data_IF_671198397370
#
_entry.id   IF_671198397370
#
_cell.length_a   1.000
_cell.length_b   1.000
_cell.length_c   1.000
_cell.angle_alpha   90.00
_cell.angle_beta   90.00
_cell.angle_gamma   90.00
#
_symmetry.space_group_name_H-M   'P 1'
#
loop_
_entity.id
_entity.type
_entity.pdbx_description
1 polymer ?
#
# COMPACT_ATOMS: atom_id res chain seq x y z
N UNK A 1 22.12 13.24 4.21
CA UNK A 1 21.28 14.84 5.13
C UNK A 1 21.40 14.27 6.50
N UNK A 2 20.97 15.77 6.50
CA UNK A 2 21.05 16.25 8.23
C UNK A 2 19.34 15.56 8.34
N UNK A 3 19.06 14.73 9.41
CA UNK A 3 18.07 14.33 10.05
C UNK A 3 17.13 15.81 9.71
N UNK A 4 15.47 15.68 9.76
CA UNK A 4 14.57 16.24 9.94
C UNK A 4 14.41 16.28 11.41
N UNK A 5 14.58 17.71 12.01
CA UNK A 5 14.55 17.47 13.60
C UNK A 5 12.86 17.02 14.00
N UNK A 6 11.84 16.74 13.29
CA UNK A 6 11.00 16.22 13.70
C UNK A 6 10.28 14.96 13.66
N UNK A 7 11.94 14.28 12.99
CA UNK A 7 12.06 12.53 13.21
C UNK A 7 13.10 12.28 14.33
N UNK A 8 12.92 12.98 15.42
CA UNK A 8 14.14 13.24 16.50
C UNK A 8 12.99 13.72 17.72
N UNK A 9 13.25 12.88 18.60
CA UNK A 9 12.55 13.21 20.15
C UNK A 9 13.21 12.48 21.12
N UNK A 10 14.26 13.02 22.15
CA UNK A 10 15.09 12.59 22.79
C UNK A 10 14.42 11.79 23.90
N UNK A 11 13.51 11.84 23.90
CA UNK A 11 12.53 10.98 25.03
C UNK A 11 12.18 10.13 24.44
N UNK A 12 11.82 9.59 23.30
CA UNK A 12 11.50 8.35 22.13
C UNK A 12 12.57 7.62 21.81
N UNK A 13 12.42 6.10 21.90
CA UNK A 13 13.41 5.27 21.23
C UNK A 13 12.64 5.06 19.61
N UNK A 14 11.39 4.93 19.78
CA UNK A 14 10.39 4.50 18.45
C UNK A 14 10.07 6.08 18.20
N UNK A 15 8.88 6.41 17.11
CA UNK A 15 8.12 7.29 16.95
C UNK A 15 7.25 6.86 16.26
N UNK A 16 6.85 5.80 15.75
CA UNK A 16 5.70 5.11 15.16
C UNK A 16 6.33 4.82 13.73
N UNK A 17 5.69 3.79 13.00
CA UNK A 17 5.70 3.90 11.24
C UNK A 17 5.73 4.79 10.36
N UNK A 18 6.46 5.19 9.72
CA UNK A 18 6.46 6.45 9.33
C UNK A 18 5.16 5.62 7.65
N UNK A 19 5.30 4.94 6.58
CA UNK A 19 5.06 4.07 5.77
C UNK A 19 5.66 2.71 5.74
N UNK A 20 4.91 1.98 4.95
CA UNK A 20 5.02 0.74 4.27
C UNK A 20 5.40 0.82 2.62
N UNK A 21 6.03 0.04 2.58
CA UNK A 21 6.68 0.21 1.20
C UNK A 21 5.88 -1.80 0.40
N UNK A 22 5.83 -1.24 -0.92
CA UNK A 22 5.09 -2.53 -1.60
C UNK A 22 5.78 -2.06 -2.86
N UNK A 23 6.07 -3.87 -3.64
CA UNK A 23 6.82 -3.85 -4.95
C UNK A 23 5.64 -3.25 -5.67
N UNK A 24 5.67 -2.89 -7.04
CA UNK A 24 4.82 -2.78 -8.18
C UNK A 24 5.20 -3.04 -9.42
N UNK A 25 4.53 -3.22 -10.18
CA UNK A 25 4.74 -4.01 -11.62
C UNK A 25 5.12 -1.98 -12.72
N UNK A 26 4.01 -1.57 -12.43
CA UNK A 26 3.65 -0.08 -12.71
C UNK A 26 2.76 0.95 -12.04
N UNK A 27 4.06 1.66 -11.98
CA UNK A 27 3.39 3.01 -10.94
C UNK A 27 2.06 3.81 -11.44
N UNK A 28 1.73 4.00 -12.71
CA UNK A 28 0.54 4.39 -13.37
C UNK A 28 -0.77 3.56 -13.00
N UNK A 29 -0.45 2.51 -13.27
CA UNK A 29 -1.60 1.35 -13.05
C UNK A 29 -2.29 0.98 -11.46
N UNK A 30 -0.80 1.59 -10.86
CA UNK A 30 -1.36 1.57 -8.97
C UNK A 30 -1.48 2.75 -9.26
N UNK A 31 -1.23 3.90 -9.21
CA UNK A 31 -1.75 5.19 -8.99
C UNK A 31 -3.24 5.13 -9.34
N UNK A 32 -3.74 4.46 -10.42
CA UNK A 32 -5.35 4.28 -10.47
C UNK A 32 -6.12 4.20 -9.59
N UNK A 33 -5.62 2.75 -8.92
CA UNK A 33 -5.93 2.38 -7.69
C UNK A 33 -6.06 2.97 -6.41
N UNK A 34 -4.74 3.50 -6.10
CA UNK A 34 -4.16 4.52 -4.63
C UNK A 34 -4.99 5.95 -4.82
N UNK A 35 -4.26 6.24 -5.55
CA UNK A 35 -4.88 7.53 -5.97
C UNK A 35 -6.33 8.37 -6.48
N UNK A 36 -6.37 7.37 -7.36
CA UNK A 36 -7.74 7.74 -8.37
C UNK A 36 -9.10 7.45 -7.62
N UNK A 37 -9.23 5.93 -7.12
CA UNK A 37 -10.33 5.06 -6.86
C UNK A 37 -10.33 5.07 -5.26
N UNK A 38 -8.83 5.22 -4.93
CA UNK A 38 -8.68 5.25 -2.60
C UNK A 38 -8.78 6.89 -2.38
N UNK A 39 -8.19 7.75 -3.57
CA UNK A 39 -7.80 9.29 -2.81
C UNK A 39 -6.73 9.85 -1.71
N UNK A 40 -5.68 8.54 -2.08
CA UNK A 40 -4.72 8.84 -1.63
C UNK A 40 -3.56 9.73 -2.30
N UNK A 41 -2.75 10.66 -2.27
CA UNK A 41 -2.09 11.64 -2.62
C UNK A 41 -1.03 11.62 -2.77
N UNK A 42 -0.17 11.40 -4.01
CA UNK A 42 1.58 11.59 -4.07
C UNK A 42 1.79 12.82 -2.80
N UNK A 43 2.88 12.02 -2.60
CA UNK A 43 3.74 13.22 -1.54
C UNK A 43 5.22 13.54 -1.67
N UNK A 44 5.57 12.53 -2.54
CA UNK A 44 6.79 12.58 -3.30
C UNK A 44 6.95 11.89 -4.58
N UNK A 45 8.55 12.26 -4.88
CA UNK A 45 8.60 10.57 -5.98
C UNK A 45 10.29 10.83 -6.53
N UNK A 46 11.10 9.52 -6.40
CA UNK A 46 12.41 9.81 -6.14
C UNK A 46 12.86 8.56 -7.37
N UNK A 47 13.80 8.87 -7.93
CA UNK A 47 14.37 7.81 -8.39
C UNK A 47 16.36 6.70 -7.78
N UNK A 48 15.88 6.26 -7.51
CA UNK A 48 17.12 5.32 -6.76
C UNK A 48 17.97 4.62 -7.41
N UNK A 49 19.24 4.52 -7.29
CA UNK A 49 20.35 3.49 -7.93
C UNK A 49 21.67 3.48 -7.13
N UNK A 50 22.27 2.62 -7.61
CA UNK A 50 23.89 2.37 -7.12
C UNK A 50 23.84 1.53 -6.25
N UNK A 51 25.08 1.26 -5.87
CA UNK A 51 25.69 0.46 -4.88
C UNK A 51 25.04 0.25 -3.62
N UNK A 52 24.85 1.33 -3.36
CA UNK A 52 23.67 1.66 -1.91
C UNK A 52 22.40 0.84 -1.91
N UNK A 53 21.89 1.17 -2.91
CA UNK A 53 20.20 0.80 -3.70
C UNK A 53 20.36 -0.65 -3.56
N UNK A 54 21.44 -1.54 -4.29
CA UNK A 54 21.70 -2.68 -4.51
C UNK A 54 22.34 -3.15 -3.45
N UNK A 55 23.39 -2.65 -2.63
CA UNK A 55 23.07 -3.63 -0.91
C UNK A 55 21.44 -3.18 -0.07
N UNK A 56 20.97 -2.23 -0.17
CA UNK A 56 19.58 -2.46 0.20
C UNK A 56 18.52 -3.46 0.26
N UNK A 57 18.01 -3.31 -1.46
CA UNK A 57 17.39 -4.57 -1.59
C UNK A 57 18.07 -5.83 -2.01
N UNK A 58 19.42 -6.38 -1.82
CA UNK A 58 20.33 -7.13 -2.40
C UNK A 58 20.07 -7.81 -3.65
N UNK A 59 19.63 -6.76 -4.63
CA UNK A 59 19.74 -6.75 -6.22
C UNK A 59 21.03 -5.95 -6.91
N UNK A 60 21.31 -6.85 -7.56
CA UNK A 60 22.11 -6.21 -8.36
C UNK A 60 21.47 -5.11 -9.52
N UNK A 61 22.31 -4.17 -9.95
CA UNK A 61 21.96 -3.19 -10.97
C UNK A 61 20.45 -2.87 -10.29
N UNK A 62 20.02 -2.89 -9.59
CA UNK A 62 18.47 -1.89 -9.19
C UNK A 62 18.75 -0.39 -9.69
N UNK A 63 17.52 -0.15 -9.78
CA UNK A 63 17.45 0.71 -10.40
C UNK A 63 15.50 1.42 -9.94
N UNK A 64 15.30 1.59 -9.47
CA UNK A 64 13.64 2.10 -8.72
C UNK A 64 13.31 3.72 -8.82
N UNK A 65 11.85 3.33 -9.64
CA UNK A 65 11.05 5.02 -9.11
C UNK A 65 10.21 4.50 -7.71
N UNK A 66 10.39 5.25 -6.57
CA UNK A 66 9.88 5.51 -5.76
C UNK A 66 8.40 6.42 -5.89
N UNK A 67 7.40 5.89 -5.16
CA UNK A 67 6.25 6.99 -4.93
C UNK A 67 5.69 6.81 -4.03
N UNK A 68 5.85 8.07 -3.00
CA UNK A 68 5.29 8.15 -1.64
C UNK A 68 4.03 8.47 -1.90
N UNK A 69 2.81 7.97 -1.20
CA UNK A 69 1.89 8.37 -1.50
C UNK A 69 0.95 8.41 0.48
N UNK A 70 0.20 9.56 0.50
CA UNK A 70 -0.31 9.82 1.77
C UNK A 70 -1.97 9.54 1.92
N UNK A 71 -2.48 9.60 3.30
CA UNK A 71 -4.06 9.66 3.13
C UNK A 71 -4.04 11.31 3.52
N UNK A 72 -5.15 12.20 3.10
CA UNK A 72 -5.12 13.15 3.78
C UNK A 72 -6.08 13.76 5.15
N UNK A 73 -6.01 12.58 6.00
CA UNK A 73 -5.97 12.42 7.30
C UNK A 73 -4.76 12.24 8.11
N UNK A 74 -4.01 11.92 7.61
CA UNK A 74 -2.70 11.42 7.89
C UNK A 74 -2.08 10.20 8.05
N UNK A 75 -1.64 9.62 8.89
CA UNK A 75 -1.00 8.16 8.97
C UNK A 75 -0.08 7.57 8.56
N UNK A 76 0.50 6.49 8.70
CA UNK A 76 1.58 5.75 7.81
C UNK A 76 1.23 5.81 5.89
N UNK A 77 2.22 6.22 5.78
CA UNK A 77 2.04 6.45 3.92
C UNK A 77 2.60 4.61 3.51
N UNK A 78 1.91 4.71 2.05
CA UNK A 78 2.32 3.77 1.42
C UNK A 78 3.43 4.38 0.11
N UNK A 79 4.62 3.34 -0.05
CA UNK A 79 4.95 3.94 -0.89
C UNK A 79 5.70 2.44 -1.99
N UNK A 80 5.70 3.43 -3.47
CA UNK A 80 5.68 2.23 -4.15
C UNK A 80 7.48 2.33 -4.92
N UNK A 81 7.16 0.82 -4.69
CA UNK A 81 8.66 0.74 -5.48
C UNK A 81 8.51 -0.42 -6.68
N UNK A 82 8.89 0.89 -7.87
CA UNK A 82 8.78 -0.32 -9.17
C UNK A 82 10.25 -0.11 -9.99
N UNK A 83 10.43 -1.18 -10.19
CA UNK A 83 11.88 -1.72 -11.01
C UNK A 83 12.12 -1.54 -12.13
N UNK A 84 12.93 -0.72 -12.27
CA UNK A 84 12.95 0.35 -13.35
C UNK A 84 14.11 -0.56 -14.35
N UNK A 85 14.83 -1.44 -13.23
CA UNK A 85 16.20 -2.08 -13.67
C UNK A 85 16.30 -3.24 -12.48
N UNK A 86 16.72 -4.39 -12.63
CA UNK A 86 16.16 -5.27 -13.43
C UNK A 86 14.50 -5.72 -13.48
N UNK A 87 13.66 -6.06 -14.62
CA UNK A 87 12.58 -6.11 -14.63
C UNK A 87 11.84 -7.52 -15.22
N UNK A 88 12.82 -8.61 -14.24
CA UNK A 88 12.81 -9.72 -13.98
C UNK A 88 12.20 -10.77 -12.61
N UNK A 89 11.15 -9.85 -12.26
CA UNK A 89 10.76 -9.78 -10.66
C UNK A 89 9.05 -10.69 -10.86
N UNK A 90 8.98 -11.75 -10.07
CA UNK A 90 7.82 -12.19 -10.32
C UNK A 90 6.29 -12.03 -10.10
N UNK A 91 5.21 -12.21 -10.54
CA UNK A 91 3.98 -11.73 -9.76
C UNK A 91 3.59 -11.98 -8.92
N UNK A 92 2.73 -11.88 -8.27
CA UNK A 92 1.68 -12.25 -6.97
C UNK A 92 1.24 -13.98 -7.84
N UNK A 93 2.01 -14.90 -6.79
CA UNK A 93 0.56 -15.96 -7.55
C UNK A 93 -0.60 -15.90 -7.31
N UNK A 94 -1.43 -16.47 -8.64
CA UNK A 94 -2.96 -16.30 -8.36
C UNK A 94 -3.65 -17.25 -7.00
N UNK A 95 -2.92 -17.80 -6.95
CA UNK A 95 -3.27 -18.83 -5.75
C UNK A 95 -3.20 -18.40 -4.59
N UNK A 96 -2.59 -17.26 -4.36
CA UNK A 96 -2.02 -16.44 -3.16
C UNK A 96 -2.88 -16.43 -1.99
N UNK A 97 -2.88 -17.27 -0.87
CA UNK A 97 -3.87 -16.92 0.61
C UNK A 97 -3.64 -16.41 1.53
N UNK A 98 -4.26 -16.10 2.29
CA UNK A 98 -4.15 -15.29 3.93
C UNK A 98 -3.29 -15.92 4.93
N UNK A 99 -3.20 -17.21 4.75
CA UNK A 99 -2.55 -18.49 5.67
C UNK A 99 -0.61 -18.23 4.89
N UNK A 100 -0.15 -17.77 3.59
CA UNK A 100 0.73 -17.67 3.49
C UNK A 100 2.02 -16.92 3.81
N UNK A 101 3.00 -17.49 4.06
CA UNK A 101 4.19 -16.28 4.95
C UNK A 101 4.74 -15.00 4.28
N UNK A 102 4.08 -14.85 2.30
CA UNK A 102 4.10 -13.91 2.18
C UNK A 102 3.09 -12.28 2.04
N UNK A 103 1.71 -13.51 2.77
CA UNK A 103 0.67 -12.74 2.86
C UNK A 103 0.81 -11.25 3.88
N UNK A 104 0.54 -10.24 3.11
CA UNK A 104 0.02 -9.27 4.45
C UNK A 104 -1.08 -8.49 3.97
N UNK A 105 -1.71 -7.41 4.49
CA UNK A 105 -2.14 -6.39 3.84
C UNK A 105 -2.52 -4.84 4.55
N UNK A 106 -2.97 -4.32 3.99
CA UNK A 106 -2.77 -2.64 4.72
C UNK A 106 -4.80 -2.51 5.04
N UNK A 107 -4.93 -2.22 6.02
CA UNK A 107 -5.96 -1.26 6.26
C UNK A 107 -6.22 0.07 6.20
N UNK A 108 -7.09 0.61 5.39
CA UNK A 108 -7.82 2.10 5.54
C UNK A 108 -9.08 2.44 6.03
N UNK A 109 -9.07 3.01 6.93
CA UNK A 109 -10.15 3.44 7.57
C UNK A 109 -10.92 4.18 6.67
N UNK A 110 -11.97 4.19 5.74
CA UNK A 110 -12.97 5.15 5.17
C UNK A 110 -14.26 5.63 5.59
N UNK A 111 -15.08 6.50 5.27
CA UNK A 111 -15.94 6.94 5.57
C UNK A 111 -17.07 5.94 5.53
N UNK A 112 -16.98 5.41 4.39
CA UNK A 112 -18.58 4.83 3.75
C UNK A 112 -17.93 3.55 2.95
N UNK A 113 -18.14 2.41 3.60
CA UNK A 113 -17.01 0.96 2.79
C UNK A 113 -18.27 0.88 1.28
N UNK A 114 -19.45 1.18 1.25
CA UNK A 114 -20.35 1.10 0.00
C UNK A 114 -19.95 1.83 -1.28
N UNK A 115 -19.19 3.32 -0.66
CA UNK A 115 -18.97 4.11 -1.71
C UNK A 115 -17.60 3.68 -2.43
N UNK A 116 -16.94 3.21 -1.87
CA UNK A 116 -15.35 2.95 -1.85
C UNK A 116 -15.69 1.58 -2.69
N UNK A 117 -15.97 0.52 -2.62
CA UNK A 117 -16.63 -0.34 -3.10
C UNK A 117 -17.27 -0.59 -4.64
N UNK A 118 -18.46 0.59 -4.68
CA UNK A 118 -18.89 0.79 -6.10
C UNK A 118 -17.92 1.53 -7.03
N UNK A 119 -16.85 2.19 -6.30
CA UNK A 119 -15.87 2.62 -7.46
C UNK A 119 -14.93 2.07 -7.62
N UNK A 120 -14.67 1.35 -7.08
CA UNK A 120 -13.43 0.18 -6.92
C UNK A 120 -13.96 -1.07 -8.32
N UNK A 121 -15.19 -1.60 -7.79
CA UNK A 121 -16.11 -2.48 -9.08
C UNK A 121 -16.53 -1.43 -10.64
N UNK A 122 -16.85 -0.04 -10.97
CA UNK A 122 -16.78 0.57 -12.05
C UNK A 122 -15.30 0.49 -12.60
N UNK A 123 -14.25 0.71 -11.54
CA UNK A 123 -12.69 0.77 -12.17
C UNK A 123 -12.40 -0.88 -12.52
N UNK A 124 -13.00 -1.98 -12.52
CA UNK A 124 -13.29 -3.24 -12.50
C UNK A 124 -11.84 -3.72 -11.73
N UNK A 125 -11.55 -3.41 -10.58
CA UNK A 125 -10.73 -4.04 -9.94
C UNK A 125 -11.07 -5.18 -8.67
N UNK A 126 -10.57 -6.21 -8.42
CA UNK A 126 -10.55 -7.27 -7.64
C UNK A 126 -11.02 -7.52 -6.29
N UNK A 127 -11.85 -7.59 -6.16
CA UNK A 127 -12.17 -8.04 -4.68
C UNK A 127 -12.27 -9.46 -4.78
N UNK A 128 -11.44 -9.70 -3.23
CA UNK A 128 -11.21 -10.69 -2.26
C UNK A 128 -12.49 -11.30 -1.39
N UNK A 129 -13.04 -10.10 -1.22
CA UNK A 129 -14.49 -10.77 -0.37
C UNK A 129 -15.47 -10.88 -1.38
N UNK A 130 -16.86 -10.80 -1.00
CA UNK A 130 -18.10 -11.11 -2.15
C UNK A 130 -18.42 -9.83 -2.21
N UNK A 131 -18.32 -8.83 -1.26
CA UNK A 131 -18.33 -7.42 -1.78
C UNK A 131 -18.52 -7.17 0.04
N UNK A 132 -18.99 -5.67 0.35
CA UNK A 132 -18.94 -5.60 1.91
C UNK A 132 -19.56 -6.04 2.56
N UNK A 133 -19.03 -6.21 3.70
CA UNK A 133 -20.11 -7.20 4.53
C UNK A 133 -19.94 -6.59 5.91
N UNK A 134 -21.52 -6.55 6.30
CA UNK A 134 -21.30 -5.60 7.68
C UNK A 134 -21.27 -6.60 9.11
N UNK A 135 -20.59 -6.32 9.91
CA UNK A 135 -20.18 -7.29 11.03
C UNK A 135 -21.06 -6.81 12.06
N UNK A 136 -21.63 -7.92 12.81
CA UNK A 136 -22.66 -7.99 13.88
C UNK A 136 -21.66 -7.48 15.46
N UNK A 137 -20.19 -8.43 15.23
CA UNK A 137 -19.49 -8.27 16.39
C UNK A 137 -18.79 -7.29 16.45
N UNK A 138 -18.76 -6.05 17.10
CA UNK A 138 -18.07 -4.88 17.34
C UNK A 138 -16.37 -5.19 17.66
N UNK A 139 -16.27 -6.40 18.17
CA UNK A 139 -14.95 -6.60 18.95
C UNK A 139 -13.74 -5.97 17.90
N UNK A 140 -14.02 -6.27 16.35
CA UNK A 140 -12.67 -6.04 15.46
C UNK A 140 -12.66 -4.20 15.74
N UNK A 141 -14.04 -3.77 16.08
CA UNK A 141 -13.64 -2.21 15.90
C UNK A 141 -14.15 -1.58 14.63
N UNK A 142 -14.73 -2.11 13.66
CA UNK A 142 -15.26 -1.79 13.07
C UNK A 142 -16.99 -2.65 12.51
N UNK A 143 -17.43 -1.66 11.77
CA UNK A 143 -18.99 -2.68 11.70
C UNK A 143 -19.12 -2.83 10.27
N UNK A 144 -18.43 -2.61 9.29
CA UNK A 144 -18.60 -3.00 7.95
C UNK A 144 -16.75 -2.94 7.42
N UNK A 145 -17.11 -3.61 5.87
CA UNK A 145 -15.20 -3.45 5.37
C UNK A 145 -15.77 -4.71 4.48
N UNK A 146 -14.62 -4.44 3.50
CA UNK A 146 -14.24 -5.40 2.55
C UNK A 146 -12.84 -5.72 1.77
N UNK A 147 -12.54 -7.08 1.44
CA UNK A 147 -10.90 -7.07 0.97
C UNK A 147 -10.72 -6.76 -0.64
N UNK A 148 -10.52 -5.76 -1.51
CA UNK A 148 -10.09 -5.63 -2.67
C UNK A 148 -8.49 -6.04 -2.48
N UNK A 149 -7.91 -6.24 -4.43
CA UNK A 149 -6.46 -5.90 -4.21
C UNK A 149 -6.39 -5.28 -5.88
N UNK A 150 -4.78 -4.78 -5.09
CA UNK A 150 -4.80 -3.54 -6.00
C UNK A 150 -3.74 -4.24 -7.44
N UNK A 151 -3.34 -3.81 -8.35
CA UNK A 151 -3.11 -4.55 -9.85
C UNK A 151 -2.02 -5.30 -9.79
N UNK A 152 -1.15 -5.35 -8.63
CA UNK A 152 -0.57 -6.09 -7.95
C UNK A 152 -0.11 -7.24 -7.40
N UNK A 153 -1.82 -7.31 -6.84
CA UNK A 153 -2.24 -8.34 -6.14
C UNK A 153 -2.05 -7.86 -4.34
N UNK A 154 -1.37 -7.23 -4.15
CA UNK A 154 -1.55 -6.76 -2.33
C UNK A 154 -2.87 -6.53 -2.20
N UNK A 155 -3.58 -7.22 -0.98
CA UNK A 155 -4.30 -6.83 -0.54
C UNK A 155 -4.96 -5.60 0.54
N UNK A 156 -5.77 -4.94 0.21
CA UNK A 156 -6.23 -4.10 0.84
C UNK A 156 -7.70 -3.86 1.75
N UNK A 157 -7.66 -4.04 2.90
CA UNK A 157 -8.79 -4.05 3.26
C UNK A 157 -9.40 -2.46 3.83
N UNK A 158 -10.20 -1.96 3.26
CA UNK A 158 -11.27 -0.93 3.89
C UNK A 158 -12.15 -0.96 4.49
N UNK A 159 -12.37 -0.84 5.76
CA UNK A 159 -13.17 -0.57 6.65
C UNK A 159 -13.76 0.45 7.27
N UNK A 160 -14.92 0.66 7.78
CA UNK A 160 -16.16 1.77 8.08
C UNK A 160 -16.26 1.17 9.52
N UNK A 161 -15.61 2.04 10.35
CA UNK A 161 -15.75 2.32 12.27
C UNK A 161 -17.70 2.71 12.18
#
# INVERSE_FOLDING_TARGET
>A
GKGDQKWQKKDKLFLGIDHTAIVVGDTEASLKFYRDALGLHIAGSSENYGTEQEHLNNVFGARLRITSLRAASGGPGIEFLEYLAPRDGRPAPDDARASDLFHWQTTLIVNTADTFSKRLLAENFRFVSPGVVSLNDKSMGFSKGFLARDPDGHVMALIEK
#
